data_IF_387794830664
#
_entry.id   IF_387794830664
#
_cell.length_a   1.000
_cell.length_b   1.000
_cell.length_c   1.000
_cell.angle_alpha   90.00
_cell.angle_beta   90.00
_cell.angle_gamma   90.00
#
_symmetry.space_group_name_H-M   'P 1'
#
loop_
_entity.id
_entity.type
_entity.pdbx_description
1 polymer ?
#
# COMPACT_ATOMS: atom_id res chain seq x y z
N UNK A 1 -11.26 25.68 10.32
CA UNK A 1 -11.01 24.76 12.02
C UNK A 1 -9.68 24.35 11.96
N UNK A 2 -8.88 24.46 12.93
CA UNK A 2 -7.51 24.15 13.35
C UNK A 2 -7.38 22.63 13.25
N UNK A 3 -6.42 22.62 12.42
CA UNK A 3 -5.80 20.75 12.22
C UNK A 3 -5.58 20.42 13.75
N UNK A 4 -5.43 19.52 13.91
CA UNK A 4 -5.00 18.75 14.80
C UNK A 4 -3.66 18.84 14.81
N UNK A 5 -2.68 18.29 13.40
CA UNK A 5 -1.26 18.36 13.70
C UNK A 5 -0.92 19.99 14.11
N UNK A 6 -1.71 21.10 14.13
CA UNK A 6 -0.91 21.89 15.07
C UNK A 6 -0.14 23.16 14.66
N UNK A 7 1.15 23.53 14.86
CA UNK A 7 2.14 24.30 14.27
C UNK A 7 2.57 23.54 13.27
N UNK A 8 3.05 21.84 13.07
CA UNK A 8 3.31 21.18 12.40
C UNK A 8 2.23 21.46 11.10
N UNK A 9 1.48 21.77 10.42
CA UNK A 9 0.58 22.03 9.69
C UNK A 9 1.19 23.52 8.98
N UNK A 10 2.01 24.19 9.36
CA UNK A 10 2.82 25.37 8.90
C UNK A 10 4.11 25.08 8.43
N UNK A 11 4.78 24.17 8.77
CA UNK A 11 6.21 23.79 8.73
C UNK A 11 6.38 22.84 7.50
N UNK A 12 7.58 23.65 6.69
CA UNK A 12 8.37 22.65 6.04
C UNK A 12 9.20 21.80 6.92
N UNK A 13 9.05 20.35 6.79
CA UNK A 13 9.72 19.04 7.41
C UNK A 13 10.96 18.80 7.11
N UNK A 14 12.01 18.91 7.83
CA UNK A 14 13.31 18.61 7.92
C UNK A 14 13.91 17.88 6.56
N UNK A 15 13.24 16.95 6.11
CA UNK A 15 13.66 15.69 5.16
C UNK A 15 13.59 16.32 3.51
N UNK A 16 12.87 17.40 3.40
CA UNK A 16 12.40 18.38 2.40
C UNK A 16 13.67 18.69 1.94
N UNK A 17 13.47 19.09 0.28
CA UNK A 17 14.59 20.05 -0.38
C UNK A 17 15.49 19.29 -0.90
N UNK A 18 15.92 18.03 -0.82
CA UNK A 18 16.91 17.27 -1.29
C UNK A 18 16.92 16.05 -0.98
N UNK A 19 17.39 14.74 -2.33
CA UNK A 19 17.79 14.17 -1.52
C UNK A 19 18.34 13.49 -0.54
N UNK A 20 19.96 14.04 -0.04
CA UNK A 20 20.77 14.63 1.12
C UNK A 20 19.79 14.40 2.30
N UNK A 21 18.80 15.91 2.66
CA UNK A 21 18.40 16.26 3.06
C UNK A 21 17.40 14.64 3.89
N UNK A 22 16.68 14.36 2.53
CA UNK A 22 15.52 13.00 2.86
C UNK A 22 16.60 11.46 3.58
N UNK A 23 17.90 11.56 2.97
CA UNK A 23 18.20 10.38 3.25
C UNK A 23 19.22 10.54 4.65
N UNK A 24 19.69 12.24 5.45
CA UNK A 24 20.01 12.12 6.61
C UNK A 24 19.09 12.22 7.81
N UNK A 25 18.17 12.47 7.30
CA UNK A 25 17.04 13.22 8.46
C UNK A 25 16.06 12.49 8.31
N UNK A 26 15.79 11.60 7.51
CA UNK A 26 14.33 10.50 7.76
C UNK A 26 14.93 8.74 7.08
N UNK A 27 15.24 9.09 6.25
CA UNK A 27 15.65 7.74 5.20
C UNK A 27 16.99 6.53 5.90
N UNK A 28 18.00 7.06 6.08
CA UNK A 28 19.07 6.68 6.37
C UNK A 28 18.80 5.66 7.77
N UNK A 29 18.01 6.38 8.70
CA UNK A 29 17.67 5.36 9.90
C UNK A 29 16.49 4.92 10.32
N UNK A 30 15.52 5.44 9.30
CA UNK A 30 14.52 3.66 8.59
C UNK A 30 15.08 2.60 8.03
N UNK A 31 15.78 2.75 7.12
CA UNK A 31 16.79 1.55 6.23
C UNK A 31 17.66 1.00 7.32
N UNK A 32 18.37 1.59 8.51
CA UNK A 32 19.18 1.14 9.50
C UNK A 32 18.15 0.02 9.80
N UNK A 33 17.46 -0.13 10.29
CA UNK A 33 16.01 -0.56 11.25
C UNK A 33 15.40 -1.62 10.01
N UNK A 34 15.07 -1.72 8.84
CA UNK A 34 14.49 -2.51 7.81
C UNK A 34 13.04 -2.12 7.82
N UNK A 35 12.81 -0.81 8.27
CA UNK A 35 11.03 -0.19 8.11
C UNK A 35 10.73 0.58 6.72
N UNK A 36 9.66 0.80 6.74
CA UNK A 36 9.43 2.03 5.46
C UNK A 36 10.27 2.83 5.13
N UNK A 37 10.66 3.20 4.04
CA UNK A 37 9.98 2.00 2.85
C UNK A 37 10.98 0.97 2.59
N UNK A 38 11.79 0.80 3.44
CA UNK A 38 13.41 -0.69 3.58
C UNK A 38 12.82 -1.60 3.95
N UNK A 39 11.68 -2.18 4.15
CA UNK A 39 11.07 -3.49 4.46
C UNK A 39 12.06 -4.61 3.60
N UNK A 40 12.64 -5.83 4.23
CA UNK A 40 13.41 -6.58 3.95
C UNK A 40 14.89 -6.37 3.17
N UNK A 41 15.23 -4.80 3.18
CA UNK A 41 16.26 -4.18 2.65
C UNK A 41 17.65 -3.89 3.60
N UNK A 42 18.70 -3.77 3.05
CA UNK A 42 19.82 -3.61 4.38
C UNK A 42 20.40 -2.40 4.05
N UNK A 43 21.55 -1.41 5.33
CA UNK A 43 21.95 -0.16 4.95
C UNK A 43 22.77 -0.14 4.01
N UNK A 44 23.86 -1.63 3.94
CA UNK A 44 24.81 -1.61 3.35
C UNK A 44 24.14 -1.68 1.53
N UNK A 45 22.74 -2.02 1.33
CA UNK A 45 22.74 -1.98 -0.21
C UNK A 45 22.07 -0.48 -0.77
N UNK A 46 21.61 -0.09 -0.14
CA UNK A 46 21.48 1.50 -0.07
C UNK A 46 22.50 2.93 0.14
N UNK A 47 23.43 2.52 0.94
CA UNK A 47 24.24 3.62 1.30
C UNK A 47 25.27 3.92 -0.02
N UNK A 48 25.79 2.71 -0.37
CA UNK A 48 26.10 3.46 -1.72
C UNK A 48 25.30 4.14 -2.93
N UNK A 49 24.19 3.78 -3.02
CA UNK A 49 23.07 4.34 -4.18
C UNK A 49 22.89 5.94 -3.59
N UNK A 50 22.32 6.28 -2.32
CA UNK A 50 22.34 7.55 -1.89
C UNK A 50 23.40 8.49 -1.71
N UNK A 51 24.86 7.52 -1.57
CA UNK A 51 25.97 8.41 -2.29
C UNK A 51 26.33 9.02 -3.41
N UNK A 52 25.91 8.17 -4.35
CA UNK A 52 25.97 8.61 -5.51
C UNK A 52 24.74 9.83 -5.88
N UNK A 53 23.51 9.49 -5.48
CA UNK A 53 22.42 10.36 -6.27
C UNK A 53 22.95 11.93 -4.76
N UNK A 54 23.10 11.96 -4.34
CA UNK A 54 24.09 13.05 -3.66
C UNK A 54 25.09 13.72 -4.18
N UNK A 55 25.74 13.06 -4.96
CA UNK A 55 27.48 13.83 -5.47
C UNK A 55 26.73 13.87 -6.68
N UNK A 56 26.01 13.13 -7.16
CA UNK A 56 25.31 13.92 -8.70
C UNK A 56 24.59 14.78 -8.80
N UNK A 57 23.92 15.22 -7.61
CA UNK A 57 22.97 15.95 -7.02
C UNK A 57 21.89 15.65 -8.26
N UNK A 58 21.37 14.53 -8.07
CA UNK A 58 19.89 14.01 -7.88
C UNK A 58 18.68 14.05 -7.59
N UNK A 59 17.93 14.59 -7.08
CA UNK A 59 16.83 15.57 -6.50
C UNK A 59 15.54 15.16 -7.18
N UNK A 60 15.29 14.55 -8.03
CA UNK A 60 13.80 14.52 -8.73
C UNK A 60 13.84 12.91 -8.91
N UNK A 61 13.30 12.15 -8.23
CA UNK A 61 12.53 10.91 -7.74
C UNK A 61 12.11 10.81 -9.10
N UNK A 62 11.15 11.66 -9.83
CA UNK A 62 10.35 11.51 -10.71
C UNK A 62 11.55 11.10 -12.39
N UNK A 63 12.75 11.72 -11.99
CA UNK A 63 13.50 11.55 -13.17
C UNK A 63 13.90 10.21 -13.22
N UNK A 64 13.96 9.71 -14.81
CA UNK A 64 14.89 8.63 -15.23
C UNK A 64 16.49 8.10 -14.55
N UNK A 65 17.24 9.06 -14.23
CA UNK A 65 18.14 9.28 -13.73
C UNK A 65 18.21 8.87 -12.11
N UNK A 66 17.14 8.95 -11.38
CA UNK A 66 17.10 8.58 -10.14
C UNK A 66 16.80 7.05 -10.08
N UNK A 67 15.73 6.89 -10.79
CA UNK A 67 15.63 5.55 -11.59
C UNK A 67 16.78 4.22 -11.65
N UNK A 68 17.66 4.84 -12.60
CA UNK A 68 18.55 4.10 -13.67
C UNK A 68 19.89 3.68 -12.41
N UNK A 69 19.97 5.06 -11.59
CA UNK A 69 21.11 4.39 -10.28
C UNK A 69 20.75 3.64 -9.66
N UNK A 70 19.61 3.02 -9.18
CA UNK A 70 19.51 1.93 -8.31
C UNK A 70 19.61 0.39 -9.25
N UNK A 71 19.43 0.19 -10.45
CA UNK A 71 19.67 -0.48 -11.16
C UNK A 71 20.57 -1.32 -11.33
N UNK A 72 21.42 -0.77 -11.32
CA UNK A 72 23.45 -2.12 -11.31
C UNK A 72 23.00 -2.53 -9.50
N UNK A 73 23.02 -2.05 -8.70
CA UNK A 73 22.53 -2.35 -7.24
C UNK A 73 21.98 -3.58 -6.94
N UNK A 74 20.60 -3.44 -7.97
CA UNK A 74 19.64 -4.72 -7.84
C UNK A 74 20.00 -5.86 -8.32
N UNK A 75 20.52 -5.71 -9.75
CA UNK A 75 21.11 -6.55 -10.57
C UNK A 75 22.09 -7.54 -10.16
N UNK A 76 23.33 -6.20 -8.97
CA UNK A 76 24.16 -7.24 -7.99
C UNK A 76 23.98 -8.09 -7.21
N UNK A 77 22.57 -7.90 -6.45
CA UNK A 77 21.32 -8.58 -5.56
C UNK A 77 21.19 -9.69 -6.56
N UNK A 78 20.47 -9.73 -7.16
CA UNK A 78 20.18 -10.76 -8.09
C UNK A 78 21.34 -12.11 -8.80
N UNK A 79 22.40 -11.66 -8.91
CA UNK A 79 23.70 -12.11 -9.49
C UNK A 79 23.93 -13.13 -8.35
N UNK A 80 24.04 -12.52 -7.05
CA UNK A 80 24.75 -13.10 -5.93
C UNK A 80 23.55 -14.20 -5.46
N UNK A 81 22.12 -13.78 -5.41
CA UNK A 81 21.15 -14.98 -5.13
C UNK A 81 21.17 -16.26 -6.37
N UNK A 82 21.44 -16.10 -7.94
CA UNK A 82 21.41 -17.12 -8.63
C UNK A 82 22.84 -18.00 -7.82
N UNK A 83 23.78 -17.28 -7.80
CA UNK A 83 24.90 -18.01 -6.92
C UNK A 83 24.73 -18.66 -5.98
N UNK A 84 23.73 -18.34 -5.05
CA UNK A 84 23.62 -18.90 -3.68
C UNK A 84 22.39 -20.19 -4.61
N UNK A 85 21.57 -20.01 -5.20
CA UNK A 85 20.52 -20.85 -5.92
C UNK A 85 21.65 -22.24 -6.52
N UNK A 86 22.55 -21.89 -7.24
CA UNK A 86 23.55 -22.83 -7.50
C UNK A 86 24.27 -23.63 -6.62
N UNK A 87 24.15 -23.36 -5.09
CA UNK A 87 24.97 -24.09 -4.51
C UNK A 87 24.16 -24.85 -3.62
N UNK A 88 22.80 -24.64 -3.73
CA UNK A 88 21.85 -25.39 -2.80
C UNK A 88 21.11 -24.43 -1.56
N UNK A 89 21.47 -23.10 -1.49
CA UNK A 89 20.91 -22.21 -0.55
C UNK A 89 20.12 -21.40 -1.16
N UNK A 90 18.96 -21.67 -0.91
CA UNK A 90 17.36 -21.72 -1.35
C UNK A 90 17.26 -20.01 0.14
N UNK A 91 17.34 -20.35 0.96
CA UNK A 91 17.26 -19.10 2.28
C UNK A 91 18.38 -18.00 1.69
N UNK A 92 19.75 -18.52 1.46
CA UNK A 92 20.34 -17.08 1.21
C UNK A 92 20.00 -16.50 -0.23
N UNK A 93 19.26 -17.68 -1.01
CA UNK A 93 18.86 -16.72 -2.37
C UNK A 93 17.54 -16.08 -1.97
N UNK A 94 16.61 -16.67 -1.34
CA UNK A 94 15.32 -15.61 -1.09
C UNK A 94 15.39 -14.77 -0.46
N UNK A 95 16.54 -14.49 0.53
CA UNK A 95 16.97 -13.13 1.18
C UNK A 95 17.34 -11.95 0.43
N UNK A 96 18.33 -12.53 -0.34
CA UNK A 96 19.00 -11.65 -1.73
C UNK A 96 18.01 -11.35 -2.59
N UNK A 97 16.96 -11.71 -3.47
CA UNK A 97 16.27 -11.42 -3.71
C UNK A 97 14.73 -10.85 -3.32
N UNK A 98 14.56 -10.52 -2.10
CA UNK A 98 13.96 -9.70 -1.23
C UNK A 98 14.69 -8.67 -1.52
N UNK A 99 15.84 -8.70 -1.08
CA UNK A 99 16.46 -7.34 -1.01
C UNK A 99 16.77 -6.31 -2.58
N UNK A 100 17.17 -7.33 -3.35
CA UNK A 100 16.98 -6.75 -4.88
C UNK A 100 15.31 -5.95 -5.07
N UNK A 101 14.51 -6.91 -4.65
CA UNK A 101 13.00 -6.19 -4.99
C UNK A 101 13.15 -4.55 -3.97
N UNK A 102 13.68 -4.65 -3.19
CA UNK A 102 13.10 -3.37 -2.25
C UNK A 102 13.78 -2.43 -2.99
N UNK A 103 15.36 -2.55 -4.00
CA UNK A 103 16.26 -2.07 -4.51
C UNK A 103 15.20 -1.44 -5.82
N UNK A 104 14.60 -2.45 -6.62
CA UNK A 104 13.82 -1.92 -6.92
C UNK A 104 12.32 -0.95 -6.87
N UNK A 105 12.00 -1.59 -5.60
CA UNK A 105 10.67 -0.60 -5.06
C UNK A 105 11.28 1.23 -4.83
N UNK A 106 12.65 0.95 -4.35
CA UNK A 106 13.14 2.34 -4.56
C UNK A 106 13.54 3.41 -5.55
N UNK A 107 13.89 2.44 -6.33
CA UNK A 107 14.20 2.89 -7.89
C UNK A 107 12.61 3.85 -8.89
N UNK A 108 11.67 2.61 -8.36
CA UNK A 108 10.13 3.13 -9.09
C UNK A 108 9.82 4.28 -8.16
N UNK A 109 10.40 4.38 -6.13
CA UNK A 109 9.41 5.55 -5.87
C UNK A 109 9.15 6.78 -6.72
N UNK A 110 8.07 7.93 -6.19
CA UNK A 110 7.19 7.82 -5.39
C UNK A 110 5.75 6.79 -6.25
N UNK A 111 5.95 7.04 -7.34
CA UNK A 111 4.71 6.30 -7.96
C UNK A 111 4.65 5.57 -9.08
N UNK A 112 4.12 4.57 -9.37
CA UNK A 112 3.73 3.94 -10.58
C UNK A 112 2.44 3.56 -10.96
N UNK A 113 1.79 3.83 -11.79
CA UNK A 113 0.36 3.75 -12.12
C UNK A 113 0.20 3.07 -13.59
N UNK A 114 -0.70 2.50 -13.78
CA UNK A 114 -0.75 1.74 -15.36
C UNK A 114 -0.82 2.64 -16.52
N UNK A 115 -0.15 3.77 -16.48
CA UNK A 115 0.39 4.85 -17.65
C UNK A 115 1.63 4.76 -17.94
N UNK A 116 1.79 3.86 -16.32
CA UNK A 116 3.59 4.58 -15.88
C UNK A 116 4.58 3.56 -17.23
N UNK A 117 5.67 4.32 -17.93
CA UNK A 117 6.49 3.86 -18.78
C UNK A 117 7.67 4.17 -18.06
N UNK A 118 8.95 3.64 -19.53
CA UNK A 118 10.67 3.98 -19.02
C UNK A 118 10.68 3.28 -17.83
N UNK A 119 12.40 3.45 -17.84
CA UNK A 119 12.52 3.09 -15.95
C UNK A 119 11.73 2.48 -14.69
N UNK A 120 10.70 3.86 -14.30
CA UNK A 120 10.13 3.19 -13.22
C UNK A 120 9.03 1.90 -13.62
N UNK A 121 8.69 1.99 -14.70
CA UNK A 121 7.88 0.72 -15.05
C UNK A 121 8.66 -0.35 -15.22
N UNK A 122 9.81 -0.23 -15.81
CA UNK A 122 10.93 -1.44 -15.60
C UNK A 122 11.33 -1.85 -14.33
N UNK A 123 11.53 -1.30 -13.55
CA UNK A 123 12.07 -1.48 -12.19
C UNK A 123 10.93 -1.90 -11.45
N UNK A 124 9.78 -1.36 -11.59
CA UNK A 124 8.49 -2.44 -11.05
C UNK A 124 8.27 -3.80 -11.52
N UNK A 125 8.29 -3.96 -12.80
CA UNK A 125 8.30 -5.55 -13.51
C UNK A 125 9.54 -5.90 -12.59
N UNK A 126 10.85 -5.92 -12.31
CA UNK A 126 12.05 -6.60 -12.20
C UNK A 126 11.72 -6.67 -10.69
N UNK A 127 11.00 -5.54 -9.64
CA UNK A 127 10.71 -5.97 -8.32
C UNK A 127 9.41 -6.98 -8.25
N UNK A 128 8.77 -6.92 -9.11
CA UNK A 128 7.69 -8.47 -9.19
C UNK A 128 8.60 -9.70 -9.30
N UNK A 129 9.66 -9.43 -10.50
CA UNK A 129 9.92 -10.78 -10.71
C UNK A 129 10.92 -11.29 -9.95
N UNK A 130 11.37 -10.52 -8.85
CA UNK A 130 12.58 -10.75 -8.61
C UNK A 130 11.64 -11.63 -6.81
N UNK A 131 10.78 -11.05 -6.62
CA UNK A 131 9.61 -10.66 -5.14
C UNK A 131 9.38 -12.23 -6.00
N UNK A 132 9.00 -12.59 -6.62
CA UNK A 132 8.51 -14.06 -6.81
C UNK A 132 9.04 -15.03 -6.92
N UNK A 133 10.56 -14.46 -7.40
CA UNK A 133 11.62 -15.64 -7.42
C UNK A 133 11.61 -16.11 -5.54
N UNK A 134 11.83 -15.27 -4.75
CA UNK A 134 12.26 -15.39 -3.63
C UNK A 134 10.89 -16.36 -2.92
N UNK A 135 10.02 -15.51 -3.19
CA UNK A 135 8.61 -16.23 -2.71
C UNK A 135 8.24 -17.78 -3.14
N UNK A 136 9.05 -18.22 -4.65
CA UNK A 136 8.96 -19.82 -4.94
C UNK A 136 9.39 -20.52 -4.01
N UNK A 137 10.27 -20.28 -3.24
CA UNK A 137 11.60 -20.91 -2.39
C UNK A 137 10.82 -20.64 -0.76
N UNK A 138 9.54 -20.20 -0.85
CA UNK A 138 8.71 -20.28 0.39
C UNK A 138 7.48 -21.52 0.69
N UNK A 139 7.36 -21.72 1.77
CA UNK A 139 6.71 -22.96 2.16
C UNK A 139 5.56 -22.70 3.15
N UNK A 140 4.11 -22.24 2.59
CA UNK A 140 3.71 -22.75 1.62
C UNK A 140 4.12 -21.78 0.40
N UNK A 141 4.43 -21.86 -1.02
CA UNK A 141 4.77 -20.34 -2.00
C UNK A 141 3.43 -19.15 -1.64
N UNK A 142 3.99 -18.63 -2.26
CA UNK A 142 2.92 -17.59 -2.96
C UNK A 142 2.97 -17.57 -4.45
N UNK A 143 2.02 -16.86 -4.63
CA UNK A 143 1.37 -17.42 -6.02
C UNK A 143 0.75 -16.12 -6.93
N UNK A 144 1.16 -15.72 -7.79
CA UNK A 144 0.47 -14.69 -8.42
C UNK A 144 -0.24 -15.28 -9.30
N UNK A 145 -1.51 -14.79 -9.41
CA UNK A 145 -3.22 -14.96 -10.15
C UNK A 145 -3.36 -13.80 -11.10
N UNK A 146 -3.68 -14.01 -12.46
CA UNK A 146 -4.20 -13.13 -13.32
C UNK A 146 -5.92 -13.61 -13.19
N UNK A 147 -6.52 -12.96 -13.08
CA UNK A 147 -7.91 -13.02 -12.58
C UNK A 147 -9.06 -12.43 -13.64
N UNK A 148 -9.88 -13.20 -13.94
CA UNK A 148 -11.00 -11.94 -15.03
C UNK A 148 -11.27 -11.08 -14.12
N UNK A 149 -11.57 -9.56 -14.76
CA UNK A 149 -12.45 -8.78 -14.26
C UNK A 149 -13.77 -8.43 -14.52
N UNK A 150 -14.46 -9.89 -14.11
CA UNK A 150 -15.95 -9.76 -14.59
C UNK A 150 -17.11 -8.88 -14.69
N UNK A 151 -16.71 -7.90 -13.71
CA UNK A 151 -17.57 -6.91 -13.17
C UNK A 151 -17.31 -5.60 -14.13
N UNK A 152 -16.47 -5.49 -14.80
CA UNK A 152 -15.84 -4.39 -15.27
C UNK A 152 -16.69 -3.65 -15.97
N UNK A 153 -16.30 -2.56 -16.03
CA UNK A 153 -17.39 -1.55 -17.34
C UNK A 153 -15.82 -0.89 -18.65
N UNK A 154 -16.21 0.12 -19.05
CA UNK A 154 -15.67 0.09 -20.64
C UNK A 154 -14.52 0.07 -20.32
N UNK A 155 -14.12 1.26 -19.34
CA UNK A 155 -12.69 1.91 -18.95
C UNK A 155 -11.95 1.16 -18.02
N UNK A 156 -12.33 0.13 -17.40
CA UNK A 156 -11.92 -0.89 -16.58
C UNK A 156 -11.07 -1.80 -17.91
N UNK A 157 -9.76 -2.38 -17.13
CA UNK A 157 -9.07 -3.80 -18.14
C UNK A 157 -9.75 -4.86 -17.58
N UNK A 158 -9.12 -6.08 -18.56
CA UNK A 158 -10.32 -7.12 -18.42
C UNK A 158 -9.42 -8.08 -17.36
N UNK A 159 -8.41 -8.04 -16.70
CA UNK A 159 -7.38 -9.14 -15.70
C UNK A 159 -7.27 -8.47 -14.75
N UNK A 160 -7.23 -8.51 -13.22
CA UNK A 160 -6.93 -7.99 -12.26
C UNK A 160 -5.91 -9.09 -11.68
N UNK A 161 -4.34 -8.46 -11.69
CA UNK A 161 -3.25 -9.60 -11.05
C UNK A 161 -3.60 -9.65 -9.38
N UNK A 162 -3.24 -10.45 -9.02
CA UNK A 162 -3.27 -10.50 -7.27
C UNK A 162 -2.23 -11.56 -7.26
N UNK A 163 -1.87 -11.60 -6.19
CA UNK A 163 -1.02 -12.24 -4.84
C UNK A 163 -1.97 -12.89 -4.07
N UNK A 164 -1.88 -14.46 -4.16
CA UNK A 164 -2.46 -15.50 -3.27
C UNK A 164 -1.57 -16.10 -2.59
N UNK A 165 -1.72 -16.55 -1.25
CA UNK A 165 -1.34 -17.73 -0.37
C UNK A 165 -2.23 -18.21 0.35
N UNK A 166 -1.75 -19.62 0.44
CA UNK A 166 -3.31 -20.02 1.36
C UNK A 166 -1.78 -21.44 1.88
N UNK A 167 -2.51 -21.90 3.36
CA UNK A 167 -1.92 -22.79 4.32
C UNK A 167 -1.65 -24.04 3.30
N UNK A 168 -1.00 -24.67 3.13
CA UNK A 168 -0.51 -26.40 2.48
C UNK A 168 -1.50 -27.08 2.88
N UNK A 169 -2.09 -27.53 4.47
CA UNK A 169 -2.91 -28.65 5.25
C UNK A 169 -3.69 -28.14 5.88
N UNK A 170 -4.48 -27.29 5.17
CA UNK A 170 -6.17 -27.06 6.22
C UNK A 170 -6.66 -28.13 5.57
N UNK A 171 -7.38 -29.38 6.35
CA UNK A 171 -8.26 -30.20 6.30
C UNK A 171 -9.89 -28.96 5.85
N UNK A 172 -9.89 -28.29 5.97
CA UNK A 172 -11.14 -27.33 5.93
C UNK A 172 -10.68 -25.97 5.30
N UNK A 173 -11.96 -25.00 4.62
CA UNK A 173 -11.56 -23.75 4.56
C UNK A 173 -11.37 -22.85 5.41
N UNK A 174 -10.14 -22.23 4.95
CA UNK A 174 -9.76 -21.66 5.84
C UNK A 174 -10.06 -19.52 6.18
N UNK A 175 -9.74 -18.93 7.01
CA UNK A 175 -10.62 -17.59 7.21
C UNK A 175 -8.93 -16.69 5.91
N UNK A 176 -9.85 -15.85 5.36
CA UNK A 176 -9.04 -14.56 4.44
C UNK A 176 -8.78 -13.42 4.50
N UNK A 177 -7.66 -13.22 4.71
CA UNK A 177 -7.29 -11.66 4.63
C UNK A 177 -6.63 -11.06 3.09
N UNK A 178 -8.22 -10.10 2.86
CA UNK A 178 -7.68 -9.16 1.40
C UNK A 178 -6.79 -8.20 1.91
N UNK A 179 -5.79 -8.36 1.03
CA UNK A 179 -5.10 -6.85 1.41
C UNK A 179 -5.41 -6.09 0.20
N UNK A 180 -5.77 -4.39 0.46
CA UNK A 180 -5.50 -3.74 -0.77
C UNK A 180 -4.42 -2.51 -0.16
N UNK A 181 -3.71 -2.47 -1.55
CA UNK A 181 -2.72 -1.79 -1.27
C UNK A 181 -2.94 -0.17 -1.25
N UNK A 182 -0.93 0.28 -1.38
CA UNK A 182 -0.87 1.86 -1.04
C UNK A 182 -1.25 2.55 -2.22
N UNK A 183 -0.19 3.91 -2.09
CA UNK A 183 0.17 4.77 -3.06
C UNK A 183 1.42 4.26 -3.83
N UNK A 184 2.18 3.94 -3.00
CA UNK A 184 3.73 3.65 -3.71
C UNK A 184 4.10 2.45 -2.78
N UNK A 185 3.36 1.30 -1.54
CA UNK A 185 3.73 0.18 -1.57
C UNK A 185 2.76 -0.32 -2.24
N UNK A 186 3.00 -1.78 -3.18
CA UNK A 186 2.32 -2.23 -3.77
C UNK A 186 2.28 -4.39 -3.55
N UNK A 187 2.03 -4.98 -3.97
CA UNK A 187 1.90 -6.19 -3.80
C UNK A 187 3.20 -6.74 -3.12
N UNK A 188 4.38 -6.35 -4.14
CA UNK A 188 5.86 -7.10 -3.61
C UNK A 188 6.20 -6.99 -2.58
N UNK A 189 5.42 -5.55 -1.59
CA UNK A 189 6.21 -5.11 -0.84
C UNK A 189 5.43 -5.44 0.64
N UNK A 190 4.80 -6.70 0.90
CA UNK A 190 3.74 -6.97 2.30
C UNK A 190 4.43 -8.58 2.49
N UNK A 191 5.88 -9.18 2.62
CA UNK A 191 6.47 -10.07 2.97
C UNK A 191 6.17 -10.20 4.43
N UNK A 192 6.38 -9.77 5.21
CA UNK A 192 5.79 -10.06 6.87
C UNK A 192 4.34 -9.59 7.01
N UNK A 193 3.76 -9.51 6.58
CA UNK A 193 2.39 -9.18 6.48
C UNK A 193 1.42 -10.79 5.66
N UNK A 194 2.16 -10.97 4.31
CA UNK A 194 2.28 -12.41 3.99
C UNK A 194 2.50 -13.28 5.27
N UNK A 195 4.03 -13.42 5.80
CA UNK A 195 4.31 -14.06 6.69
C UNK A 195 3.59 -14.23 8.26
N UNK A 196 3.01 -13.18 8.54
CA UNK A 196 2.41 -13.55 9.68
C UNK A 196 0.59 -13.60 9.78
N UNK A 197 0.34 -12.92 8.62
CA UNK A 197 -1.37 -13.73 8.27
C UNK A 197 -0.96 -15.55 7.86
N UNK A 198 -0.05 -15.51 7.59
CA UNK A 198 -0.11 -17.53 6.78
C UNK A 198 0.41 -18.19 8.14
N UNK A 199 0.99 -17.17 9.13
CA UNK A 199 1.23 -17.90 10.81
C UNK A 199 0.35 -18.08 11.64
N UNK A 200 -0.99 -17.37 11.22
CA UNK A 200 -2.14 -17.69 11.93
C UNK A 200 -2.88 -18.95 11.42
N UNK A 201 -2.79 -19.45 10.29
CA UNK A 201 -3.32 -20.57 9.40
C UNK A 201 -4.53 -19.95 8.43
N UNK A 202 -4.23 -18.06 8.53
CA UNK A 202 -5.58 -18.12 7.27
C UNK A 202 -4.58 -17.54 5.87
N UNK A 203 -5.12 -17.27 4.85
CA UNK A 203 -4.82 -17.30 3.29
C UNK A 203 -4.88 -15.94 3.35
N UNK A 204 -3.92 -15.09 2.62
CA UNK A 204 -3.86 -14.05 2.23
C UNK A 204 -4.39 -13.41 0.69
N UNK A 205 -4.62 -12.44 0.32
CA UNK A 205 -5.04 -12.06 -1.18
C UNK A 205 -4.48 -10.65 -0.47
N UNK A 206 -4.18 -10.39 -1.97
CA UNK A 206 -3.66 -8.92 -2.00
C UNK A 206 -3.77 -8.11 -3.47
N UNK A 207 -4.40 -7.44 -3.91
CA UNK A 207 -4.44 -6.05 -4.93
C UNK A 207 -4.36 -5.12 -4.92
N UNK A 208 -4.14 -4.53 -5.79
CA UNK A 208 -3.66 -3.06 -5.89
C UNK A 208 -5.22 -1.95 -6.10
N UNK A 209 -4.93 -1.08 -5.46
CA UNK A 209 -6.19 -0.14 -5.91
C UNK A 209 -6.20 0.53 -6.99
N UNK A 210 -7.20 1.25 -7.41
CA UNK A 210 -7.27 2.26 -8.81
C UNK A 210 -6.00 2.87 -8.95
N UNK A 211 -6.06 3.00 -10.30
CA UNK A 211 -5.00 4.36 -10.67
C UNK A 211 -3.21 3.42 -10.08
N UNK A 212 -3.22 2.58 -9.56
CA UNK A 212 -2.17 1.92 -8.92
C UNK A 212 -1.22 0.98 -9.60
N UNK A 213 0.12 1.02 -9.52
CA UNK A 213 1.05 -0.31 -10.43
C UNK A 213 0.18 -0.99 -11.24
N UNK A 214 -0.62 -1.93 -11.49
CA UNK A 214 -1.26 -2.74 -12.45
C UNK A 214 -2.83 -2.77 -12.31
N UNK A 215 -3.21 -2.04 -11.33
CA UNK A 215 -4.49 -2.09 -11.31
C UNK A 215 -5.46 -2.12 -12.56
N UNK A 216 -6.49 -2.99 -13.05
CA UNK A 216 -7.19 -2.43 -14.06
C UNK A 216 -8.61 -1.65 -14.04
N UNK A 217 -8.54 -1.13 -12.91
CA UNK A 217 -9.79 -0.66 -12.21
C UNK A 217 -9.68 1.03 -12.89
N UNK A 218 -10.55 1.48 -13.53
CA UNK A 218 -10.77 2.90 -13.91
C UNK A 218 -10.25 4.07 -12.69
N UNK A 219 -8.97 4.79 -12.74
CA UNK A 219 -9.08 5.45 -11.74
C UNK A 219 -9.52 6.86 -11.78
N UNK A 220 -10.45 6.91 -12.68
CA UNK A 220 -11.29 8.79 -12.78
C UNK A 220 -12.54 8.27 -12.02
N UNK A 221 -12.95 6.58 -11.96
CA UNK A 221 -14.30 6.60 -11.29
C UNK A 221 -14.02 6.38 -9.91
N UNK A 222 -14.62 6.60 -9.06
CA UNK A 222 -14.80 6.69 -7.75
C UNK A 222 -15.60 5.30 -7.21
N UNK A 223 -16.34 4.61 -7.98
CA UNK A 223 -16.91 3.11 -7.87
C UNK A 223 -16.17 2.00 -8.29
N UNK A 224 -15.37 2.31 -9.56
CA UNK A 224 -14.57 1.55 -9.90
C UNK A 224 -13.75 0.19 -9.49
N UNK A 225 -13.17 0.65 -7.88
CA UNK A 225 -13.11 -0.26 -6.87
C UNK A 225 -14.37 -1.35 -6.18
N UNK A 226 -15.56 -0.78 -6.14
CA UNK A 226 -16.38 -1.86 -5.91
C UNK A 226 -16.47 -3.10 -7.08
N UNK A 227 -16.61 -3.09 -8.44
CA UNK A 227 -16.23 -3.76 -9.20
C UNK A 227 -15.55 -4.61 -9.11
N UNK A 228 -14.08 -3.82 -9.10
CA UNK A 228 -12.94 -4.67 -8.81
C UNK A 228 -13.12 -6.07 -7.93
N UNK A 229 -13.33 -5.59 -6.59
CA UNK A 229 -13.59 -6.18 -5.41
C UNK A 229 -14.63 -7.13 -5.85
N UNK A 230 -15.64 -7.29 -6.59
CA UNK A 230 -16.92 -8.48 -7.26
C UNK A 230 -16.19 -8.78 -7.93
N UNK A 231 -15.27 -8.71 -8.53
CA UNK A 231 -14.35 -9.64 -9.37
C UNK A 231 -13.77 -10.53 -8.79
N UNK A 232 -12.94 -10.23 -7.25
CA UNK A 232 -12.32 -10.91 -6.53
C UNK A 232 -12.95 -11.60 -5.49
N UNK A 233 -14.04 -10.99 -4.96
CA UNK A 233 -14.93 -11.70 -4.42
C UNK A 233 -15.29 -12.91 -5.18
N UNK A 234 -15.85 -12.78 -6.76
CA UNK A 234 -15.96 -14.12 -7.21
C UNK A 234 -15.51 -15.41 -7.72
N UNK A 235 -13.94 -14.60 -7.71
CA UNK A 235 -12.59 -15.56 -7.71
C UNK A 235 -12.50 -16.45 -6.28
N UNK A 236 -12.78 -15.60 -5.21
CA UNK A 236 -12.62 -16.30 -3.93
C UNK A 236 -14.14 -17.44 -3.82
N UNK A 237 -14.68 -17.10 -3.81
CA UNK A 237 -16.28 -18.15 -3.83
C UNK A 237 -16.40 -19.25 -4.45
N UNK A 238 -15.02 -19.22 -6.15
CA UNK A 238 -15.08 -20.61 -6.66
C UNK A 238 -13.69 -21.37 -5.92
N UNK A 239 -13.25 -20.99 -5.15
CA UNK A 239 -12.20 -21.79 -4.39
C UNK A 239 -12.75 -22.35 -3.19
N UNK A 240 -12.41 -23.63 -2.89
CA UNK A 240 -12.86 -24.54 -1.82
C UNK A 240 -11.82 -24.57 -0.43
N UNK A 241 -10.84 -23.49 -0.49
CA UNK A 241 -9.78 -23.68 0.20
C UNK A 241 -10.04 -22.30 1.08
N UNK A 242 -11.00 -21.40 0.38
CA UNK A 242 -11.34 -20.00 1.27
C UNK A 242 -12.50 -20.51 2.06
N UNK A 243 -13.05 -19.51 3.14
CA UNK A 243 -13.89 -19.62 4.30
C UNK A 243 -14.60 -17.87 3.85
N UNK A 244 -15.28 -18.28 2.51
CA UNK A 244 -15.93 -17.00 2.07
C UNK A 244 -16.93 -16.34 3.60
N UNK A 245 -17.22 -16.82 4.57
CA UNK A 245 -18.20 -16.70 5.56
C UNK A 245 -16.88 -15.47 6.71
N UNK A 246 -15.58 -15.95 6.65
CA UNK A 246 -14.73 -15.35 7.48
C UNK A 246 -13.65 -14.49 6.24
N UNK A 247 -14.34 -13.31 5.80
CA UNK A 247 -13.30 -12.61 4.95
C UNK A 247 -13.17 -11.16 5.88
N UNK A 248 -11.71 -10.91 6.04
CA UNK A 248 -11.53 -9.27 6.55
C UNK A 248 -10.60 -8.59 5.19
N UNK A 249 -11.18 -7.56 5.59
CA UNK A 249 -10.00 -6.71 4.33
C UNK A 249 -9.79 -5.48 5.34
N UNK A 250 -7.94 -5.14 4.39
CA UNK A 250 -6.98 -5.00 5.41
C UNK A 250 -6.69 -3.27 4.45
N UNK A 251 -7.05 -2.30 4.38
CA UNK A 251 -6.61 -1.31 3.53
C UNK A 251 -5.37 -0.59 4.23
N UNK A 252 -4.31 -0.29 3.35
CA UNK A 252 -3.24 0.28 3.79
C UNK A 252 -2.97 1.73 2.99
N UNK A 253 -2.88 2.77 4.19
CA UNK A 253 -2.64 4.10 3.08
C UNK A 253 -3.79 4.46 2.37
N UNK A 254 -3.53 4.75 1.07
CA UNK A 254 -4.17 5.17 0.09
C UNK A 254 -5.82 3.75 0.06
N UNK A 255 -5.00 2.42 0.26
CA UNK A 255 -6.04 1.07 0.62
C UNK A 255 -6.86 1.46 1.52
N UNK A 256 -6.45 2.12 2.39
CA UNK A 256 -7.30 2.52 3.89
C UNK A 256 -8.76 2.99 3.28
N UNK A 257 -8.60 3.98 2.11
CA UNK A 257 -10.05 4.50 1.84
C UNK A 257 -10.79 4.22 1.33
N UNK A 258 -9.78 2.74 0.54
CA UNK A 258 -11.37 2.04 -0.16
C UNK A 258 -11.60 1.02 0.92
N UNK A 259 -10.90 0.30 1.88
CA UNK A 259 -11.20 -0.10 2.79
C UNK A 259 -12.35 0.42 3.71
N UNK A 260 -12.75 1.64 3.63
CA UNK A 260 -13.71 2.67 4.27
C UNK A 260 -14.74 2.15 3.65
N UNK A 261 -14.95 2.47 2.33
CA UNK A 261 -15.47 2.26 0.91
C UNK A 261 -16.28 1.17 1.05
N UNK A 262 -15.33 0.06 1.17
CA UNK A 262 -15.90 -1.53 1.39
C UNK A 262 -16.43 -2.01 1.90
N UNK A 263 -16.13 -1.45 3.25
CA UNK A 263 -16.41 -1.83 4.67
C UNK A 263 -18.35 -0.97 4.38
N UNK A 264 -18.89 -0.30 3.98
CA UNK A 264 -19.90 0.20 3.33
C UNK A 264 -20.54 -0.42 2.08
N UNK A 265 -20.07 -0.60 1.09
CA UNK A 265 -20.00 -0.75 -0.06
C UNK A 265 -20.56 -2.60 -0.14
N UNK A 266 -19.89 -3.73 0.44
CA UNK A 266 -19.75 -4.77 0.62
C UNK A 266 -20.02 -5.53 2.11
N UNK A 267 -20.46 -4.70 2.82
CA UNK A 267 -20.79 -4.63 4.42
C UNK A 267 -21.22 -6.46 4.26
N UNK A 268 -22.17 -6.96 3.40
CA UNK A 268 -22.15 -8.30 3.63
C UNK A 268 -21.68 -9.63 3.33
N UNK A 269 -20.34 -8.79 2.85
CA UNK A 269 -19.27 -10.25 2.00
C UNK A 269 -18.37 -10.17 3.50
N UNK A 270 -18.37 -8.93 4.26
CA UNK A 270 -17.07 -8.96 5.10
C UNK A 270 -17.34 -9.09 6.19
N UNK A 271 -16.60 -9.54 7.18
CA UNK A 271 -16.74 -9.45 8.64
C UNK A 271 -16.06 -8.33 8.97
N UNK A 272 -15.22 -8.01 8.28
CA UNK A 272 -14.69 -6.30 9.13
C UNK A 272 -13.56 -6.01 8.15
N UNK A 273 -13.49 -4.81 8.54
CA UNK A 273 -12.39 -4.05 7.80
C UNK A 273 -11.28 -3.19 8.55
N UNK A 274 -10.32 -3.42 8.41
CA UNK A 274 -9.25 -2.09 8.93
C UNK A 274 -8.81 -1.50 8.23
N UNK A 275 -8.97 -0.73 8.40
CA UNK A 275 -8.56 1.18 7.28
C UNK A 275 -7.09 1.29 8.20
N UNK A 276 -6.67 1.52 7.65
CA UNK A 276 -4.98 1.86 8.42
C UNK A 276 -4.40 3.34 7.39
N UNK A 277 -3.80 4.32 8.20
CA UNK A 277 -3.61 5.49 7.56
C UNK A 277 -4.95 6.22 6.64
N UNK A 278 -6.05 5.78 6.56
CA UNK A 278 -6.84 6.08 5.53
C UNK A 278 -7.30 7.71 5.81
N UNK A 279 -7.07 8.29 4.43
CA UNK A 279 -7.85 9.35 3.96
C UNK A 279 -9.53 9.41 3.65
N UNK A 280 -10.63 9.93 3.76
CA UNK A 280 -12.02 9.91 3.70
C UNK A 280 -12.66 11.14 3.11
N UNK A 281 -12.27 12.24 3.17
CA UNK A 281 -12.68 14.02 2.89
C UNK A 281 -11.34 14.64 2.99
N UNK A 282 -11.29 15.19 4.19
CA UNK A 282 -10.55 16.11 4.48
C UNK A 282 -8.75 16.22 3.86
N UNK A 283 -8.32 15.61 3.47
CA UNK A 283 -7.02 14.83 2.44
C UNK A 283 -7.24 15.77 1.09
N UNK A 284 -8.31 15.70 0.62
CA UNK A 284 -8.86 16.38 -0.32
C UNK A 284 -9.26 17.32 -0.72
N UNK A 285 -9.07 18.06 0.66
CA UNK A 285 -9.89 19.28 0.64
C UNK A 285 -8.83 20.78 0.41
N UNK A 286 -8.92 21.62 -0.09
CA UNK A 286 -7.77 22.84 -0.85
C UNK A 286 -6.87 23.11 0.05
N UNK A 287 -7.50 23.02 1.33
CA UNK A 287 -6.67 23.66 2.64
C UNK A 287 -5.45 23.06 2.79
N UNK A 288 -5.57 21.58 2.67
CA UNK A 288 -4.62 20.61 3.18
C UNK A 288 -3.66 20.18 1.82
N UNK A 289 -4.48 19.84 0.71
CA UNK A 289 -3.46 19.93 -0.70
C UNK A 289 -2.38 21.05 -0.66
N UNK A 290 -3.00 22.45 -0.44
CA UNK A 290 -1.84 23.86 -0.41
C UNK A 290 -0.49 23.39 0.73
N UNK A 291 -0.59 22.18 1.44
CA UNK A 291 0.37 22.57 2.34
C UNK A 291 0.83 21.18 2.75
N UNK A 292 0.45 19.42 2.30
CA UNK A 292 0.69 18.68 2.07
C UNK A 292 2.62 18.36 1.43
N UNK A 293 2.69 18.99 0.43
CA UNK A 293 3.97 18.84 -0.11
C UNK A 293 4.91 19.24 0.61
N UNK A 294 4.83 20.26 1.85
CA UNK A 294 5.80 20.41 2.78
C UNK A 294 5.80 19.73 3.92
N UNK A 295 5.24 18.68 3.80
CA UNK A 295 4.73 17.49 5.34
C UNK A 295 5.63 16.34 4.89
N UNK A 296 4.95 15.26 5.80
CA UNK A 296 5.44 14.25 5.92
C UNK A 296 6.24 13.11 4.80
N UNK A 297 5.29 13.07 3.42
CA UNK A 297 5.48 12.33 2.28
C UNK A 297 7.16 12.76 1.24
N UNK A 298 8.01 12.00 1.05
CA UNK A 298 9.04 12.49 0.82
C UNK A 298 9.38 13.37 -0.30
N UNK A 299 8.01 12.79 -1.04
CA UNK A 299 8.34 13.75 -2.64
C UNK A 299 7.56 14.72 -3.08
N UNK A 300 7.22 15.65 -4.05
CA UNK A 300 6.00 15.63 -4.24
C UNK A 300 4.74 14.75 -4.65
N UNK A 301 3.58 15.00 -3.65
CA UNK A 301 2.81 13.91 -3.80
C UNK A 301 1.69 14.01 -4.42
N UNK A 302 0.99 15.52 -5.19
CA UNK A 302 0.44 16.04 -5.48
C UNK A 302 0.09 15.78 -7.15
N UNK A 303 1.54 15.35 -7.56
CA UNK A 303 1.70 14.55 -8.61
C UNK A 303 1.20 13.60 -8.92
N UNK A 304 1.57 12.59 -7.66
CA UNK A 304 1.22 10.89 -7.76
C UNK A 304 -0.39 11.05 -7.53
N UNK A 305 -0.90 11.17 -7.02
CA UNK A 305 -2.17 11.56 -6.33
C UNK A 305 -3.03 11.99 -7.68
N UNK A 306 -2.80 12.82 -8.25
CA UNK A 306 -3.43 13.23 -9.46
C UNK A 306 -3.50 12.67 -10.83
N UNK A 307 -2.41 11.74 -11.10
CA UNK A 307 -1.86 10.63 -11.78
C UNK A 307 -2.72 9.20 -11.11
N UNK A 308 -2.84 9.20 -9.91
CA UNK A 308 -3.82 7.94 -9.00
C UNK A 308 -4.96 8.16 -9.51
N UNK A 309 -5.95 9.51 -9.61
CA UNK A 309 -6.98 9.78 -9.53
C UNK A 309 -7.63 9.89 -10.80
N UNK A 310 -7.02 9.84 -12.04
CA UNK A 310 -7.21 9.85 -13.37
C UNK A 310 -7.52 11.43 -13.64
N UNK A 311 -6.23 12.15 -13.10
CA UNK A 311 -6.19 13.72 -13.51
C UNK A 311 -4.56 13.66 -14.44
N UNK A 312 -4.69 14.03 -15.18
CA UNK A 312 -3.37 14.49 -16.22
C UNK A 312 -2.62 16.16 -15.41
N UNK A 313 -3.66 17.06 -15.54
CA UNK A 313 -3.31 18.17 -14.18
C UNK A 313 -3.39 18.11 -13.09
N UNK A 314 -2.14 18.36 -12.04
CA UNK A 314 -2.68 18.73 -10.48
C UNK A 314 -3.39 19.82 -10.30
N UNK A 315 -3.64 20.57 -11.18
CA UNK A 315 -4.33 21.96 -10.35
C UNK A 315 -6.01 21.04 -10.64
N UNK A 316 -5.87 20.79 -12.32
CA UNK A 316 -7.39 20.16 -12.04
C UNK A 316 -7.84 19.15 -11.27
N UNK A 317 -6.76 18.39 -10.48
CA UNK A 317 -6.47 16.74 -9.75
C UNK A 317 -7.23 18.03 -8.02
N UNK A 318 -6.09 19.06 -7.35
CA UNK A 318 -6.66 20.26 -6.53
C UNK A 318 -7.95 20.67 -6.10
N UNK A 319 -8.41 20.67 -7.72
CA UNK A 319 -9.57 21.67 -7.72
C UNK A 319 -10.99 21.14 -7.96
N UNK A 320 -11.05 19.29 -8.24
CA UNK A 320 -12.07 18.74 -8.43
C UNK A 320 -12.05 17.24 -7.27
N UNK A 321 -10.99 17.40 -6.75
CA UNK A 321 -10.87 15.77 -6.24
C UNK A 321 -11.95 15.62 -5.21
N UNK A 322 -11.80 16.31 -4.32
CA UNK A 322 -12.88 16.44 -2.93
C UNK A 322 -14.33 16.21 -3.66
N UNK A 323 -14.67 17.00 -3.70
CA UNK A 323 -15.92 16.69 -4.86
C UNK A 323 -16.39 15.43 -5.11
N UNK A 324 -15.49 15.11 -5.94
CA UNK A 324 -15.30 13.76 -7.14
C UNK A 324 -15.16 12.49 -6.23
N UNK A 325 -14.44 12.70 -5.45
CA UNK A 325 -13.82 11.57 -4.71
C UNK A 325 -14.22 11.45 -3.06
N UNK A 326 -14.28 11.97 -2.47
CA UNK A 326 -14.44 12.29 -0.91
C UNK A 326 -15.86 11.58 -0.86
N UNK A 327 -15.62 10.39 0.30
CA UNK A 327 -16.24 9.34 0.91
C UNK A 327 -17.93 10.02 1.27
N UNK A 328 -17.72 10.95 1.90
CA UNK A 328 -18.24 11.63 2.63
C UNK A 328 -19.70 13.12 1.11
N UNK A 329 -18.85 13.72 0.51
CA UNK A 329 -19.65 14.08 -0.62
C UNK A 329 -20.42 13.08 -1.76
N UNK A 330 -19.81 11.92 -2.04
CA UNK A 330 -20.08 10.99 -2.59
C UNK A 330 -21.30 9.77 -1.72
N UNK A 331 -21.73 10.45 -0.65
CA UNK A 331 -22.79 9.63 0.37
C UNK A 331 -22.47 8.05 0.55
N UNK A 332 -21.37 7.53 0.39
CA UNK A 332 -20.87 6.79 0.98
C UNK A 332 -21.09 6.10 2.59
N UNK A 333 -20.64 7.35 3.48
CA UNK A 333 -20.37 7.19 4.48
C UNK A 333 -22.04 7.50 5.21
N UNK A 334 -23.06 7.43 4.71
CA UNK A 334 -24.79 7.76 4.83
C UNK A 334 -25.32 6.18 5.18
N UNK A 335 -24.13 5.37 4.81
CA UNK A 335 -24.73 3.66 4.20
C UNK A 335 -23.95 3.25 6.26
N UNK A 336 -25.22 2.29 6.26
CA UNK A 336 -24.59 1.02 7.41
C UNK A 336 -23.16 0.65 7.00
N UNK A 337 -22.07 0.69 7.61
CA UNK A 337 -21.11 -0.73 7.63
C UNK A 337 -20.73 -2.10 8.25
N UNK A 338 -19.96 -2.43 7.73
CA UNK A 338 -19.74 -4.07 8.37
C UNK A 338 -18.36 -2.86 9.77
N UNK A 339 -18.25 -4.28 10.97
CA UNK A 339 -17.18 -4.11 11.87
C UNK A 339 -15.40 -3.60 11.15
N UNK A 340 -15.27 -1.96 11.37
CA UNK A 340 -14.51 -0.91 10.87
C UNK A 340 -13.75 -0.56 11.93
N UNK A 341 -12.35 -0.86 12.01
CA UNK A 341 -11.34 -0.11 12.77
C UNK A 341 -10.03 0.36 11.98
N UNK A 342 -10.25 1.65 12.77
CA UNK A 342 -9.63 2.86 12.00
C UNK A 342 -8.28 2.96 12.90
N UNK A 343 -6.79 2.77 11.95
CA UNK A 343 -5.55 3.38 13.03
C UNK A 343 -4.90 4.16 12.17
N UNK A 344 -4.31 4.77 12.89
CA UNK A 344 -3.28 5.98 12.82
C UNK A 344 -2.24 6.65 13.99
N UNK A 345 -0.82 7.64 13.23
CA UNK A 345 -0.92 8.22 13.53
C UNK A 345 -1.48 9.19 14.24
N UNK A 346 -1.42 10.26 15.03
CA UNK A 346 -2.45 11.71 15.37
C UNK A 346 -1.39 12.61 14.68
N UNK A 347 -0.05 12.74 14.44
CA UNK A 347 0.60 13.43 14.30
C UNK A 347 0.92 13.22 12.16
N UNK A 348 -0.01 12.38 12.02
CA UNK A 348 0.02 12.18 10.36
C UNK A 348 0.10 13.52 9.18
N UNK A 349 1.41 13.45 8.79
CA UNK A 349 1.72 14.73 7.90
C UNK A 349 1.14 14.17 6.54
N UNK A 350 0.64 12.90 5.88
CA UNK A 350 0.15 12.67 4.76
C UNK A 350 -1.41 12.73 4.82
N UNK A 351 -2.05 12.37 5.17
CA UNK A 351 -3.90 12.56 5.70
C UNK A 351 -3.77 12.99 7.23
N UNK A 352 -5.05 13.75 6.93
CA UNK A 352 -4.80 14.12 8.23
C UNK A 352 -6.21 13.27 9.35
N UNK A 353 -5.62 13.35 10.80
CA UNK A 353 -6.13 12.58 11.60
C UNK A 353 -7.80 12.87 11.85
N UNK A 354 -8.22 13.84 11.04
CA UNK A 354 -9.87 14.41 11.21
C UNK A 354 -10.61 13.70 10.13
N UNK A 355 -9.74 13.58 9.76
CA UNK A 355 -10.33 11.68 8.45
C UNK A 355 -11.01 11.06 9.15
N UNK A 356 -9.99 10.41 10.07
CA UNK A 356 -10.34 9.40 10.77
C UNK A 356 -11.93 9.87 11.81
N UNK A 357 -11.31 10.85 12.33
CA UNK A 357 -12.51 11.31 13.07
C UNK A 357 -13.96 11.68 12.92
N UNK A 358 -13.77 12.27 11.47
CA UNK A 358 -15.60 12.49 10.74
C UNK A 358 -15.93 11.52 10.78
N UNK A 359 -15.33 9.70 10.32
CA UNK A 359 -15.79 8.64 10.66
C UNK A 359 -16.62 8.19 11.64
N UNK A 360 -16.65 8.57 13.08
CA UNK A 360 -17.36 8.68 13.59
C UNK A 360 -18.69 9.26 14.21
N UNK A 361 -18.78 10.34 13.21
CA UNK A 361 -20.51 11.09 12.94
C UNK A 361 -21.45 10.21 12.33
N UNK A 362 -20.86 9.16 11.27
CA UNK A 362 -21.40 8.95 10.05
C UNK A 362 -21.70 7.29 10.03
N UNK A 363 -22.58 6.84 9.80
CA UNK A 363 -22.81 5.48 9.61
C UNK A 363 -22.82 4.60 10.65
N UNK A 364 -22.28 3.43 10.57
CA UNK A 364 -22.59 2.21 12.07
C UNK A 364 -21.74 2.92 12.74
N UNK A 365 -21.62 2.24 14.03
CA UNK A 365 -20.34 2.27 15.26
C UNK A 365 -19.42 1.54 14.43
N UNK A 366 -18.21 2.48 14.67
CA UNK A 366 -16.78 2.00 14.56
C UNK A 366 -15.44 2.05 15.95
N UNK A 367 -14.77 1.58 15.54
CA UNK A 367 -13.62 1.07 16.51
C UNK A 367 -12.39 2.08 15.97
N UNK A 368 -11.61 2.82 16.67
CA UNK A 368 -10.79 3.41 16.57
C UNK A 368 -9.49 3.53 17.53
N UNK A 369 -7.78 3.56 16.97
CA UNK A 369 -6.70 3.57 18.05
C UNK A 369 -5.91 4.72 17.06
N UNK A 370 -5.31 5.64 17.77
CA UNK A 370 -5.08 6.74 17.48
C UNK A 370 -3.64 6.67 18.25
N UNK A 371 -2.69 6.87 18.16
CA UNK A 371 -1.28 7.14 18.33
C UNK A 371 -0.28 8.37 18.54
N UNK A 372 -0.60 9.24 20.06
CA UNK A 372 0.25 10.24 19.71
C UNK A 372 1.42 10.54 19.47
N UNK A 373 1.97 11.45 18.50
CA UNK A 373 3.15 11.28 18.86
C UNK A 373 3.84 10.63 17.40
N UNK A 374 2.97 9.86 16.57
CA UNK A 374 3.59 9.30 15.66
C UNK A 374 3.00 9.50 14.55
N UNK A 375 3.80 9.26 13.03
CA UNK A 375 2.80 9.87 11.91
C UNK A 375 2.31 8.70 10.95
N UNK A 376 1.85 8.89 9.63
CA UNK A 376 1.19 8.31 8.97
C UNK A 376 1.48 6.51 9.12
N UNK A 377 0.08 5.89 9.64
CA UNK A 377 0.14 4.52 9.81
C UNK A 377 0.17 4.41 11.01
N UNK A 378 0.69 4.93 12.17
CA UNK A 378 1.03 4.95 13.54
C UNK A 378 1.96 4.03 13.48
N UNK A 379 2.95 3.49 12.80
CA UNK A 379 3.70 2.22 13.06
C UNK A 379 4.76 2.65 14.56
N UNK A 380 5.86 1.96 15.01
CA UNK A 380 4.93 0.42 15.04
C UNK A 380 3.81 -0.19 15.42
N UNK A 381 3.03 0.46 16.34
CA UNK A 381 2.61 0.29 17.49
C UNK A 381 0.91 -0.24 16.93
N UNK A 382 0.90 0.22 16.10
CA UNK A 382 -0.59 -0.14 15.02
C UNK A 382 -0.68 -1.55 14.56
N UNK A 383 0.55 -2.47 14.22
CA UNK A 383 0.29 -3.41 13.63
C UNK A 383 0.04 -4.40 14.44
N UNK A 384 0.61 -4.15 16.09
CA UNK A 384 0.11 -5.34 16.81
C UNK A 384 -1.24 -5.50 17.06
N UNK A 385 -2.12 -4.11 17.17
CA UNK A 385 -3.26 -4.27 17.21
C UNK A 385 -4.19 -4.22 16.39
N UNK A 386 -3.92 -3.90 14.77
CA UNK A 386 -4.48 -4.63 13.57
C UNK A 386 -4.01 -6.23 13.74
N UNK A 387 -3.22 -7.20 13.82
CA UNK A 387 -3.22 -8.76 14.27
C UNK A 387 -4.42 -9.03 15.35
N UNK A 388 -4.30 -8.36 16.35
CA UNK A 388 -5.05 -8.98 17.65
C UNK A 388 -6.71 -8.66 17.19
N UNK A 389 -6.99 -7.58 16.41
CA UNK A 389 -8.56 -7.25 16.12
C UNK A 389 -8.78 -8.67 14.74
N UNK A 390 -7.74 -9.07 14.12
CA UNK A 390 -8.39 -9.55 12.78
C UNK A 390 -8.05 -11.16 13.46
N UNK A 391 -7.84 -11.14 14.64
CA UNK A 391 -7.81 -12.81 15.68
C UNK A 391 -9.22 -12.91 16.38
N UNK A 392 -9.40 -11.49 17.08
CA UNK A 392 -10.95 -11.42 17.31
C UNK A 392 -11.67 -11.27 16.51
N UNK A 393 -11.42 -11.58 15.36
CA UNK A 393 -12.50 -11.15 14.00
C UNK A 393 -12.61 -12.64 13.62
N UNK A 394 -11.85 -13.09 12.99
CA UNK A 394 -12.04 -14.07 12.45
C UNK A 394 -11.93 -15.17 13.02
N UNK A 395 -11.29 -15.55 14.49
CA UNK A 395 -11.10 -17.14 15.05
C UNK A 395 -12.59 -16.90 16.09
N UNK A 396 -13.10 -15.83 16.50
CA UNK A 396 -14.54 -16.02 17.08
C UNK A 396 -15.92 -15.22 16.71
N UNK A 397 -15.32 -14.77 15.56
CA UNK A 397 -16.34 -14.09 14.78
C UNK A 397 -17.31 -15.14 13.95
N UNK A 398 -18.68 -15.77 15.16
CA UNK A 398 -19.81 -16.77 14.31
C UNK A 398 -21.01 -15.78 14.88
#
# INVERSE_FOLDING_TARGET
MGWILGEKFHTVYPHKGSIEALWETKWKAACKISVYPFHDGKLEDFEPIFRKLIAENINDAYSDAYTETFLPFAELLEQRAAAALHKGDGATASGLLLRAAVVYRIARFPYVGPATTGPKRTAFERQKTAYLRAASLWKPQLQEKVIGHTHREEKDGTHIPIYLRVPEDSSKPVPCVLIMTGLDGYRPDNTKRIHEIGSRGWAVVICEVPGTADSPADPSDPSATDRLLDSVFLYMKQRSDIDMSRIALWGLSAGGFYAIRAAHTHRSRLAGCIAHGPGAHYFLSQEWLNRVEDHEYPFPIIRAWAKKYGYDDPADFCKNAQQKFSLLETGVLDRPCTRLLLLNGIDDGVVPIEDCLLLFNHGSPKEGRFYPGLPHMGYPRSLDVAYKWLEDLLQFGS
#
